data_IF_187375356423
#
_entry.id   IF_187375356423
#
_cell.length_a   1.000
_cell.length_b   1.000
_cell.length_c   1.000
_cell.angle_alpha   90.00
_cell.angle_beta   90.00
_cell.angle_gamma   90.00
#
_symmetry.space_group_name_H-M   'P 1'
#
loop_
_entity.id
_entity.type
_entity.pdbx_description
1 polymer ?
#
# COMPACT_ATOMS: atom_id res chain seq x y z
N UNK A 1 7.25 -1.51 -11.61
CA UNK A 1 5.67 -1.39 -11.22
C UNK A 1 5.41 -0.11 -11.08
N UNK A 2 4.07 0.76 -12.19
CA UNK A 2 3.87 1.74 -12.22
C UNK A 2 2.74 1.56 -11.02
N UNK A 3 2.57 2.34 -9.84
CA UNK A 3 1.71 1.76 -8.73
C UNK A 3 0.54 3.07 -8.46
N UNK A 4 0.99 4.13 -9.75
CA UNK A 4 0.12 5.17 -9.76
C UNK A 4 -1.33 5.35 -10.30
N UNK A 5 -1.57 4.21 -10.64
CA UNK A 5 -2.65 3.50 -10.87
C UNK A 5 -3.62 3.17 -9.97
N UNK A 6 -2.87 2.79 -9.36
CA UNK A 6 -3.81 1.45 -7.84
C UNK A 6 -3.46 2.20 -6.33
N UNK A 7 -2.18 2.98 -6.28
CA UNK A 7 -2.55 4.01 -4.86
C UNK A 7 -2.88 4.82 -5.32
N UNK A 8 -4.03 5.67 -4.43
CA UNK A 8 -4.60 6.81 -4.38
C UNK A 8 -4.79 7.26 -2.87
N UNK A 9 -4.42 8.80 -3.45
CA UNK A 9 -4.27 9.87 -1.78
C UNK A 9 -5.45 10.85 -1.77
N UNK A 10 -6.65 10.45 -1.34
CA UNK A 10 -7.80 11.68 -1.11
C UNK A 10 -7.95 12.03 -0.38
N UNK A 11 -8.29 13.51 0.13
CA UNK A 11 -7.69 14.14 1.48
C UNK A 11 -9.04 13.82 2.29
N UNK A 12 -10.36 13.78 1.44
CA UNK A 12 -10.96 13.09 2.23
C UNK A 12 -11.44 11.69 3.06
N UNK A 13 -10.02 10.65 2.69
CA UNK A 13 -10.05 9.49 2.65
C UNK A 13 -9.38 9.11 3.89
N UNK A 14 -9.22 8.42 4.93
CA UNK A 14 -8.38 7.87 6.20
C UNK A 14 -7.63 9.07 6.23
N UNK A 15 -7.88 10.39 6.28
CA UNK A 15 -7.07 11.72 6.67
C UNK A 15 -5.64 11.91 5.53
N UNK A 16 -6.29 11.90 4.36
CA UNK A 16 -5.20 11.95 2.79
C UNK A 16 -4.10 10.36 3.13
N UNK A 17 -4.25 9.37 3.87
CA UNK A 17 -3.52 8.46 3.94
C UNK A 17 -3.33 7.98 3.01
N UNK A 18 -1.90 7.13 1.67
CA UNK A 18 -2.38 6.38 0.44
C UNK A 18 -2.86 5.51 0.59
N UNK A 19 -4.20 4.76 -0.08
CA UNK A 19 -5.00 4.00 -0.04
C UNK A 19 -5.20 3.17 -1.49
N UNK A 20 -5.29 1.96 -1.61
CA UNK A 20 -5.95 1.05 -2.55
C UNK A 20 -6.93 1.80 -3.07
N UNK A 21 -6.69 1.88 -4.76
CA UNK A 21 -8.22 2.40 -5.30
C UNK A 21 -9.61 1.27 -4.96
N UNK A 22 -10.33 2.36 -4.92
CA UNK A 22 -11.61 1.66 -4.88
C UNK A 22 -11.45 1.02 -3.06
N UNK A 23 -10.80 0.98 -2.28
CA UNK A 23 -11.09 0.70 -1.09
C UNK A 23 -10.43 1.51 -0.12
N UNK A 24 -10.99 1.63 1.24
CA UNK A 24 -10.59 1.99 2.32
C UNK A 24 -9.21 1.28 3.13
N UNK A 25 -8.44 0.29 2.18
CA UNK A 25 -7.19 -0.32 3.27
C UNK A 25 -6.28 0.75 2.79
N UNK A 26 -5.76 1.30 4.04
CA UNK A 26 -3.94 1.55 3.57
C UNK A 26 -3.41 1.28 3.12
N UNK A 27 -1.82 1.51 2.64
CA UNK A 27 -1.00 1.18 1.97
C UNK A 27 0.26 0.60 3.63
N UNK A 28 0.02 1.46 4.70
CA UNK A 28 -0.02 1.02 5.92
C UNK A 28 -0.42 -0.01 6.57
N UNK A 29 -1.47 -0.63 6.72
CA UNK A 29 -2.61 -1.54 6.98
C UNK A 29 -1.92 -2.88 6.34
N UNK A 30 -1.61 -2.41 5.34
CA UNK A 30 -0.87 -3.83 4.48
C UNK A 30 0.23 -4.35 5.07
N UNK A 31 1.43 -2.84 4.82
CA UNK A 31 2.11 -3.29 5.27
C UNK A 31 2.64 -3.94 6.71
N UNK A 32 1.73 -3.38 7.67
CA UNK A 32 1.63 -4.03 8.66
C UNK A 32 1.20 -5.60 9.23
N UNK A 33 0.36 -5.65 8.13
CA UNK A 33 0.01 -7.44 8.28
C UNK A 33 0.94 -8.10 7.86
N UNK A 34 1.98 -8.13 6.35
CA UNK A 34 2.79 -8.23 6.31
C UNK A 34 3.95 -8.55 7.15
N UNK A 35 4.30 -7.51 7.70
CA UNK A 35 5.42 -7.06 8.88
C UNK A 35 5.05 -8.04 10.45
N UNK A 36 3.33 -8.52 10.46
CA UNK A 36 3.00 -9.50 11.60
C UNK A 36 2.92 -10.45 11.05
N UNK A 37 3.32 -11.12 9.84
CA UNK A 37 3.59 -12.36 9.30
C UNK A 37 2.74 -13.21 8.32
N UNK A 38 1.70 -12.35 7.68
CA UNK A 38 0.79 -13.00 7.53
C UNK A 38 1.43 -12.64 5.78
N UNK A 39 1.32 -14.38 5.46
CA UNK A 39 1.77 -13.80 3.98
C UNK A 39 0.43 -13.23 2.70
N UNK A 40 1.23 -12.90 1.83
CA UNK A 40 0.48 -12.41 0.39
C UNK A 40 -1.55 -13.19 0.36
N UNK A 41 -1.02 -14.35 -0.01
CA UNK A 41 -2.21 -15.50 0.10
C UNK A 41 -2.92 -15.40 1.25
N UNK A 42 -2.63 -15.08 2.58
CA UNK A 42 -3.56 -15.31 3.62
C UNK A 42 -4.36 -13.58 3.23
N UNK A 43 -3.53 -12.64 3.10
CA UNK A 43 -4.42 -11.38 2.81
C UNK A 43 -5.56 -11.55 1.87
N UNK A 44 -5.25 -11.91 0.66
CA UNK A 44 -6.12 -12.00 -0.22
C UNK A 44 -7.35 -13.16 0.28
N UNK A 45 -6.85 -14.01 0.93
CA UNK A 45 -8.20 -14.76 1.43
C UNK A 45 -8.60 -13.79 2.73
N UNK A 46 -8.03 -13.22 3.35
CA UNK A 46 -8.82 -12.36 4.33
C UNK A 46 -9.72 -11.15 3.83
N UNK A 47 -9.30 -10.49 2.55
CA UNK A 47 -9.32 -9.13 2.20
C UNK A 47 -9.42 -9.26 0.43
N UNK A 48 -10.88 -10.31 -0.24
CA UNK A 48 -11.44 -10.74 -1.05
C UNK A 48 -11.21 -9.89 -2.30
N UNK A 49 -11.18 -8.37 -1.94
CA UNK A 49 -11.40 -7.02 -2.63
C UNK A 49 -9.50 -6.73 -3.51
N UNK A 50 -8.69 -7.20 -2.64
CA UNK A 50 -7.55 -7.43 -2.97
C UNK A 50 -6.47 -8.40 -3.88
N UNK A 51 -6.54 -7.74 -4.59
CA UNK A 51 -5.18 -8.57 -5.16
C UNK A 51 -3.89 -8.56 -5.19
N UNK A 52 -3.01 -9.80 -5.70
CA UNK A 52 -1.77 -9.70 -6.05
C UNK A 52 -1.11 -8.65 -6.24
N UNK A 53 -1.90 -7.96 -7.30
CA UNK A 53 -1.40 -7.18 -8.34
C UNK A 53 -1.27 -5.49 -6.90
N UNK A 54 -2.76 -5.23 -6.23
CA UNK A 54 -2.73 -3.93 -4.88
C UNK A 54 -1.73 -4.31 -3.56
N UNK A 55 -1.44 -5.34 -3.76
CA UNK A 55 -0.26 -6.24 -2.33
C UNK A 55 1.37 -5.34 -3.29
N UNK A 56 1.65 -5.44 -4.67
CA UNK A 56 2.76 -5.41 -5.03
C UNK A 56 2.77 -4.04 -5.07
N UNK A 57 1.71 -3.19 -5.64
CA UNK A 57 1.42 -1.63 -6.01
C UNK A 57 1.87 -1.34 -4.27
N UNK A 58 1.15 -1.59 -3.13
CA UNK A 58 1.38 -0.91 -1.93
C UNK A 58 3.40 -1.26 -1.59
N UNK A 59 3.87 -2.25 -1.92
CA UNK A 59 5.19 -2.56 -1.34
C UNK A 59 6.38 -1.66 -2.48
N UNK A 60 5.71 -1.57 -3.87
CA UNK A 60 6.24 -0.76 -4.88
C UNK A 60 6.30 0.94 -3.84
N UNK A 61 5.09 1.52 -3.89
CA UNK A 61 4.90 2.61 -3.39
C UNK A 61 5.94 2.68 -2.11
N UNK A 62 5.95 1.96 -0.91
CA UNK A 62 6.60 2.00 -0.10
C UNK A 62 8.31 2.18 -0.05
N UNK A 63 8.72 1.31 -1.10
CA UNK A 63 10.03 1.54 -1.80
C UNK A 63 10.27 3.11 -2.21
N UNK A 64 9.38 3.27 -3.12
CA UNK A 64 9.60 4.17 -3.50
C UNK A 64 9.79 5.69 -2.76
N UNK A 65 8.58 5.49 -1.88
CA UNK A 65 8.72 6.63 -0.42
C UNK A 65 9.78 6.11 0.02
N UNK A 66 10.36 5.48 0.15
CA UNK A 66 11.73 5.07 1.41
C UNK A 66 12.98 5.23 0.36
N UNK A 67 13.02 5.37 -0.91
CA UNK A 67 14.15 6.03 -1.60
C UNK A 67 13.93 7.58 -2.01
N UNK A 68 12.87 7.87 -1.63
CA UNK A 68 12.76 9.74 -1.76
C UNK A 68 13.33 10.11 -0.09
N UNK A 69 13.34 9.40 1.27
CA UNK A 69 13.76 9.93 1.85
C UNK A 69 15.01 9.64 1.75
N UNK A 70 15.57 8.54 1.60
CA UNK A 70 17.30 8.76 1.69
C UNK A 70 17.61 10.16 0.93
N UNK A 71 17.11 10.54 0.05
CA UNK A 71 17.86 11.76 -1.06
C UNK A 71 17.58 13.01 -0.09
N UNK A 72 16.46 13.19 0.88
CA UNK A 72 16.40 14.94 1.56
C UNK A 72 17.60 14.82 2.18
N UNK A 73 18.19 16.21 1.68
CA UNK A 73 19.23 16.61 2.61
C UNK A 73 18.87 16.85 4.34
N UNK A 74 19.88 16.72 4.82
CA UNK A 74 19.88 16.64 6.67
C UNK A 74 19.73 17.85 7.08
#
# INVERSE_FOLDING_TARGET
>A
MDYSKIITIEPDKRSGKPCIRGTRMTVIDVLEYLAGGMTSEELIEEFPDLTLEDIHACLAFAADRERKLAILPL
#
